data_IF_878807770790
#
_entry.id   IF_878807770790
#
_cell.length_a   1.000
_cell.length_b   1.000
_cell.length_c   1.000
_cell.angle_alpha   90.00
_cell.angle_beta   90.00
_cell.angle_gamma   90.00
#
_symmetry.space_group_name_H-M   'P 1'
#
loop_
_entity.id
_entity.type
_entity.pdbx_description
1 polymer ?
#
# COMPACT_ATOMS: atom_id res chain seq x y z
N UNK A 1 27.25 -11.96 -19.36
CA UNK A 1 26.57 -11.90 -17.81
C UNK A 1 27.39 -12.11 -16.62
N UNK A 2 28.24 -12.59 -16.15
CA UNK A 2 29.20 -12.33 -15.31
C UNK A 2 29.86 -10.57 -14.89
N UNK A 3 29.77 -10.31 -16.23
CA UNK A 3 30.73 -8.59 -15.62
C UNK A 3 29.32 -7.92 -15.54
N UNK A 4 28.50 -8.22 -16.15
CA UNK A 4 27.15 -7.16 -15.67
C UNK A 4 26.81 -7.21 -13.80
N UNK A 5 26.68 -8.68 -14.05
CA UNK A 5 26.56 -8.49 -12.44
C UNK A 5 27.70 -7.98 -11.60
N UNK A 6 28.87 -8.30 -11.68
CA UNK A 6 29.98 -7.38 -10.92
C UNK A 6 29.83 -6.10 -10.73
N UNK A 7 29.51 -5.46 -12.25
CA UNK A 7 29.75 -3.87 -12.27
C UNK A 7 28.72 -2.98 -11.53
N UNK A 8 27.44 -3.93 -11.60
CA UNK A 8 26.27 -3.48 -10.58
C UNK A 8 26.19 -3.78 -9.13
N UNK A 9 27.12 -4.64 -8.84
CA UNK A 9 27.49 -5.06 -7.30
C UNK A 9 28.68 -4.12 -6.77
N UNK A 10 29.25 -3.72 -7.93
CA UNK A 10 30.52 -2.50 -7.86
C UNK A 10 29.97 -1.38 -7.46
N UNK A 11 29.13 -1.04 -8.34
CA UNK A 11 27.76 0.23 -8.02
C UNK A 11 27.55 0.29 -6.70
N UNK A 12 26.88 -0.72 -6.38
CA UNK A 12 26.21 -0.73 -5.07
C UNK A 12 27.08 -0.73 -3.88
N UNK A 13 28.40 -0.80 -4.06
CA UNK A 13 29.16 -0.21 -2.85
C UNK A 13 29.13 0.57 -2.71
N UNK A 14 29.66 1.11 -3.55
CA UNK A 14 29.92 2.72 -3.61
C UNK A 14 28.57 3.79 -3.00
N UNK A 15 27.38 3.37 -3.43
CA UNK A 15 26.02 4.23 -3.63
C UNK A 15 24.57 3.75 -3.23
N UNK A 16 24.71 2.43 -2.05
CA UNK A 16 23.75 2.12 -1.62
C UNK A 16 23.25 3.02 -0.26
N UNK A 17 21.94 3.33 -0.05
CA UNK A 17 21.05 3.81 1.13
C UNK A 17 21.39 3.10 2.05
N UNK A 18 21.94 3.65 3.54
CA UNK A 18 22.00 2.78 4.25
C UNK A 18 20.55 2.68 4.41
N UNK A 19 20.03 1.99 5.14
CA UNK A 19 18.25 1.25 5.29
C UNK A 19 18.58 0.62 6.62
N UNK A 20 17.72 0.43 7.73
CA UNK A 20 17.84 -0.20 8.91
C UNK A 20 17.29 -2.12 8.63
N UNK A 21 16.56 -2.17 7.28
CA UNK A 21 15.99 -3.27 7.12
C UNK A 21 17.55 -3.89 6.38
N UNK A 22 18.51 -3.11 5.78
CA UNK A 22 19.41 -3.70 5.78
C UNK A 22 20.24 -3.83 6.25
N UNK A 23 20.65 -3.50 7.67
CA UNK A 23 21.56 -4.14 8.50
C UNK A 23 21.05 -4.81 10.37
N UNK A 24 20.41 -5.99 9.82
CA UNK A 24 20.10 -6.80 10.35
C UNK A 24 19.52 -8.25 9.25
N UNK A 25 19.64 -9.40 10.24
CA UNK A 25 19.17 -10.75 9.53
C UNK A 25 17.86 -10.86 9.72
N UNK A 26 17.16 -10.81 11.01
CA UNK A 26 16.70 -10.91 10.97
C UNK A 26 15.54 -11.17 10.11
N UNK A 27 14.65 -12.51 9.68
CA UNK A 27 13.71 -12.43 8.87
C UNK A 27 12.01 -11.68 8.91
N UNK A 28 11.64 -11.57 10.53
CA UNK A 28 10.75 -10.92 10.60
C UNK A 28 10.66 -9.36 10.39
N UNK A 29 11.88 -8.76 10.90
CA UNK A 29 11.98 -7.22 10.15
C UNK A 29 12.43 -7.11 8.56
N UNK A 30 12.74 -8.19 8.03
CA UNK A 30 13.30 -7.95 6.81
C UNK A 30 11.61 -8.03 6.01
N UNK A 31 11.30 -9.21 6.15
CA UNK A 31 9.56 -9.19 5.38
C UNK A 31 9.12 -8.12 6.22
N UNK A 32 8.79 -7.44 6.78
CA UNK A 32 7.91 -6.44 7.68
C UNK A 32 8.41 -4.95 6.78
N UNK A 33 9.83 -4.81 6.52
CA UNK A 33 10.18 -3.51 5.57
C UNK A 33 9.63 -4.23 3.67
N UNK A 34 9.87 -5.51 3.65
CA UNK A 34 9.19 -5.67 1.73
C UNK A 34 8.44 -5.20 1.62
N UNK A 35 6.93 -6.05 2.55
CA UNK A 35 5.32 -5.52 2.85
C UNK A 35 5.39 -3.92 3.30
N UNK A 36 5.71 -3.56 3.74
CA UNK A 36 5.87 -2.12 3.67
C UNK A 36 6.14 -0.99 2.47
N UNK A 37 7.06 -1.65 1.82
CA UNK A 37 7.77 -1.21 0.90
C UNK A 37 7.35 -1.30 -0.83
N UNK A 38 6.40 -2.32 -0.39
CA UNK A 38 5.11 -2.27 -1.93
C UNK A 38 4.22 -1.51 -1.98
N UNK A 39 4.73 -0.89 -3.32
CA UNK A 39 4.21 0.28 -3.59
C UNK A 39 4.03 1.51 -2.92
N UNK A 40 5.55 1.49 -2.51
CA UNK A 40 5.58 2.71 -1.23
C UNK A 40 7.01 3.31 -0.86
N UNK A 41 6.75 4.14 -1.64
CA UNK A 41 8.55 5.37 -1.34
C UNK A 41 9.10 4.98 0.40
N UNK A 42 10.46 4.49 -0.18
CA UNK A 42 11.33 4.43 1.01
C UNK A 42 11.33 5.85 2.08
N UNK A 43 11.49 6.78 1.67
CA UNK A 43 11.07 7.74 2.75
C UNK A 43 10.06 7.62 3.41
N UNK A 44 8.67 7.41 3.03
CA UNK A 44 7.63 7.18 3.69
C UNK A 44 7.49 5.56 4.22
N UNK A 45 8.18 4.76 4.00
CA UNK A 45 8.35 3.37 4.41
C UNK A 45 8.90 3.79 5.55
N UNK A 46 9.79 4.17 5.83
CA UNK A 46 11.15 4.26 7.05
C UNK A 46 10.55 4.68 7.92
N UNK A 47 9.52 6.24 8.38
CA UNK A 47 8.66 6.16 9.53
C UNK A 47 7.62 5.00 9.97
N UNK A 48 7.26 3.95 8.87
CA UNK A 48 6.34 3.26 9.08
C UNK A 48 7.08 1.87 9.99
N UNK A 49 8.22 1.62 9.37
CA UNK A 49 9.18 1.00 9.64
C UNK A 49 9.56 0.84 10.90
N UNK A 50 9.60 1.88 11.56
CA UNK A 50 10.38 2.68 12.86
C UNK A 50 9.24 1.81 13.78
N UNK A 51 8.04 3.01 13.49
CA UNK A 51 7.06 2.53 14.43
C UNK A 51 6.23 1.26 14.67
N UNK A 52 6.64 0.31 13.51
CA UNK A 52 6.41 -1.41 13.66
C UNK A 52 7.15 -2.16 14.51
N UNK A 53 7.99 -1.89 13.99
CA UNK A 53 9.30 -2.27 14.63
C UNK A 53 9.51 -1.95 16.47
N UNK A 54 9.06 -0.66 17.08
CA UNK A 54 9.02 -0.45 18.07
C UNK A 54 7.87 -1.09 19.03
N UNK A 55 6.67 -0.83 18.41
CA UNK A 55 5.75 -1.47 18.51
C UNK A 55 5.52 -2.76 18.98
N UNK A 56 5.76 -3.58 17.66
CA UNK A 56 5.70 -4.88 17.76
C UNK A 56 7.06 -5.59 17.24
N UNK A 57 7.87 -6.12 18.65
CA UNK A 57 9.60 -6.27 18.87
C UNK A 57 9.53 -7.45 17.85
N UNK A 58 8.64 -8.37 17.58
CA UNK A 58 8.90 -9.83 17.06
C UNK A 58 7.58 -10.17 16.37
N UNK A 59 7.88 -11.67 16.07
CA UNK A 59 6.35 -12.19 15.37
C UNK A 59 5.28 -12.68 16.23
N UNK A 60 5.73 -12.55 17.17
CA UNK A 60 4.65 -13.27 17.98
C UNK A 60 3.84 -11.88 18.84
N UNK A 61 4.34 -11.02 18.66
CA UNK A 61 4.29 -9.31 19.43
C UNK A 61 2.74 -9.30 18.36
N UNK A 62 3.17 -9.05 16.86
CA UNK A 62 2.28 -9.07 15.84
C UNK A 62 1.34 -9.76 15.76
N UNK A 63 1.23 -11.04 16.02
CA UNK A 63 0.60 -11.59 15.73
C UNK A 63 -1.17 -11.75 17.00
N UNK A 64 -0.15 -11.38 18.36
CA UNK A 64 -1.01 -10.93 19.38
C UNK A 64 -1.82 -9.69 19.56
N UNK A 65 -1.37 -8.72 18.53
CA UNK A 65 -2.06 -7.72 18.60
C UNK A 65 -3.94 -8.09 17.78
N UNK A 66 -4.67 -7.37 17.72
CA UNK A 66 -5.74 -7.05 17.33
C UNK A 66 -5.50 -6.47 15.71
N UNK A 67 -6.35 -6.68 15.12
CA UNK A 67 -6.62 -6.15 13.38
C UNK A 67 -6.49 -4.30 13.61
N UNK A 68 -7.45 -3.82 14.70
CA UNK A 68 -7.64 -2.53 15.00
C UNK A 68 -5.96 -2.14 14.83
N UNK A 69 -5.74 -2.30 15.77
CA UNK A 69 -3.70 -2.01 16.35
C UNK A 69 -3.27 -1.97 15.28
N UNK A 70 -3.65 -3.60 14.34
CA UNK A 70 -2.21 -3.29 12.98
C UNK A 70 -2.95 -2.12 11.74
N UNK A 71 -3.85 -1.87 11.59
CA UNK A 71 -4.79 -0.90 10.59
C UNK A 71 -4.44 0.24 11.26
N UNK A 72 -4.36 0.62 12.46
CA UNK A 72 -4.23 2.29 13.25
C UNK A 72 -2.92 2.18 13.28
N UNK A 73 -1.52 1.71 13.52
CA UNK A 73 -0.44 1.88 12.74
C UNK A 73 -0.03 1.94 11.39
N UNK A 74 -0.66 1.36 10.78
CA UNK A 74 -0.62 0.88 9.03
C UNK A 74 -1.22 2.34 8.45
N UNK A 75 -1.76 2.69 9.54
CA UNK A 75 -3.22 4.18 8.76
C UNK A 75 -2.46 5.53 7.80
N UNK A 76 -2.82 5.21 6.75
CA UNK A 76 -1.83 6.64 5.75
C UNK A 76 -0.72 6.01 4.67
N UNK A 77 -0.29 4.95 5.20
CA UNK A 77 0.46 3.98 3.82
C UNK A 77 -0.45 3.43 2.70
N UNK A 78 -1.84 3.04 3.26
CA UNK A 78 -2.50 2.59 1.94
C UNK A 78 -2.60 1.01 1.77
N UNK A 79 -3.16 0.88 0.39
CA UNK A 79 -3.35 -0.72 0.36
C UNK A 79 -3.54 -2.19 1.65
N UNK A 80 -4.46 -1.49 2.29
CA UNK A 80 -4.62 -1.88 3.78
C UNK A 80 -4.75 -3.46 3.46
N UNK A 81 -5.21 -4.14 3.00
CA UNK A 81 -4.76 -5.49 2.56
C UNK A 81 -3.91 -5.98 2.74
N UNK A 82 -2.50 -5.41 2.76
CA UNK A 82 -1.27 -5.76 2.95
C UNK A 82 -1.24 -6.08 4.32
N UNK A 83 -1.22 -4.97 5.24
CA UNK A 83 -1.78 -4.91 6.81
C UNK A 83 -2.03 -6.31 6.96
N UNK A 84 -3.47 -6.48 6.97
CA UNK A 84 -4.00 -7.94 7.51
C UNK A 84 -3.63 -8.85 7.08
N UNK A 85 -3.06 -8.72 5.43
CA UNK A 85 -2.43 -10.23 5.14
C UNK A 85 -0.69 -10.70 6.16
N UNK A 86 -0.33 -9.36 6.69
CA UNK A 86 0.81 -9.58 7.43
C UNK A 86 0.59 -9.89 8.41
N UNK A 87 -0.45 -9.46 9.44
CA UNK A 87 -0.85 -9.98 10.53
C UNK A 87 -1.29 -11.48 10.44
N UNK A 88 -2.54 -11.92 9.16
CA UNK A 88 -2.91 -12.90 8.91
C UNK A 88 -1.43 -14.07 8.94
N UNK A 89 -0.53 -13.58 8.36
CA UNK A 89 0.91 -14.22 8.32
C UNK A 89 1.34 -14.63 9.80
N UNK A 90 1.47 -13.36 10.25
CA UNK A 90 2.14 -13.52 11.47
C UNK A 90 1.38 -14.69 12.60
N UNK A 91 0.32 -14.66 12.34
CA UNK A 91 -0.30 -15.66 12.94
C UNK A 91 0.19 -16.90 12.76
N UNK A 92 -0.09 -17.14 11.03
CA UNK A 92 0.42 -18.58 10.59
C UNK A 92 1.70 -18.83 10.97
N UNK A 93 2.77 -18.16 10.89
CA UNK A 93 4.40 -18.35 11.56
C UNK A 93 3.93 -18.86 12.75
N UNK A 94 3.16 -18.18 13.57
CA UNK A 94 3.48 -18.58 15.40
C UNK A 94 2.65 -20.30 15.39
N UNK A 95 1.53 -20.20 14.43
CA UNK A 95 0.99 -21.09 14.66
C UNK A 95 1.29 -22.76 13.93
N UNK A 96 1.99 -22.41 12.46
CA UNK A 96 2.32 -23.53 12.31
C UNK A 96 3.83 -23.63 12.27
N UNK A 97 4.14 -22.65 12.55
CA UNK A 97 6.06 -22.74 12.33
C UNK A 97 6.83 -22.32 13.75
N UNK A 98 5.73 -22.32 14.80
CA UNK A 98 5.89 -22.18 16.32
C UNK A 98 6.60 -21.01 16.70
N UNK A 99 6.53 -20.12 15.49
CA UNK A 99 6.92 -18.49 16.11
C UNK A 99 8.40 -18.60 15.10
N UNK A 100 8.85 -19.31 14.68
CA UNK A 100 10.35 -19.39 14.22
C UNK A 100 9.92 -19.02 12.11
N UNK A 101 10.67 -18.29 11.44
CA UNK A 101 10.28 -17.67 10.38
C UNK A 101 10.27 -18.80 9.25
N UNK A 102 9.48 -19.32 8.64
CA UNK A 102 9.95 -20.16 7.56
C UNK A 102 11.43 -19.99 6.63
N UNK A 103 12.58 -21.09 6.34
CA UNK A 103 13.80 -20.92 5.83
C UNK A 103 13.91 -20.92 4.38
N UNK A 104 12.65 -21.89 3.67
CA UNK A 104 12.58 -22.13 2.66
C UNK A 104 12.03 -21.43 1.77
N UNK A 105 11.72 -21.59 0.30
CA UNK A 105 11.00 -20.85 -0.41
C UNK A 105 9.40 -21.63 -0.38
N UNK A 106 9.22 -22.10 -0.41
CA UNK A 106 8.05 -22.89 -0.58
C UNK A 106 6.68 -22.92 0.54
N UNK A 107 7.78 -22.19 1.64
CA UNK A 107 6.60 -22.42 3.12
C UNK A 107 7.10 -20.56 3.33
N UNK A 108 7.80 -20.36 3.21
CA UNK A 108 7.82 -19.28 2.80
C UNK A 108 6.48 -18.16 1.72
N UNK A 109 6.74 -18.95 0.31
CA UNK A 109 5.37 -18.48 -0.16
C UNK A 109 4.11 -19.41 0.06
N UNK A 110 3.83 -19.69 1.15
CA UNK A 110 2.65 -20.51 1.64
C UNK A 110 1.65 -19.70 2.73
N UNK A 111 3.22 -17.98 2.98
CA UNK A 111 2.31 -17.43 4.25
C UNK A 111 1.27 -17.02 3.04
N UNK A 112 0.17 -16.53 3.90
CA UNK A 112 -0.65 -15.27 3.44
C UNK A 112 -0.64 -14.05 2.64
N UNK A 113 -0.47 -13.46 1.78
CA UNK A 113 0.02 -12.53 1.51
C UNK A 113 1.75 -12.28 0.67
N UNK A 114 2.16 -13.23 0.96
CA UNK A 114 3.35 -13.68 0.26
C UNK A 114 3.42 -14.36 -0.78
N UNK A 115 3.73 -13.12 -2.27
CA UNK A 115 3.82 -13.54 -3.54
C UNK A 115 4.77 -14.05 -3.86
N UNK A 116 5.57 -14.37 -5.14
CA UNK A 116 6.81 -14.70 -5.83
C UNK A 116 7.98 -14.01 -5.57
N UNK A 117 7.62 -12.57 -5.90
CA UNK A 117 8.62 -11.20 -5.21
C UNK A 117 8.98 -12.16 -3.77
N UNK A 118 8.00 -11.43 -2.74
CA UNK A 118 8.41 -11.31 -1.12
C UNK A 118 8.81 -12.46 -0.77
N UNK A 119 8.79 -13.61 -1.14
CA UNK A 119 9.51 -15.13 -0.85
C UNK A 119 10.37 -15.11 -1.42
N UNK A 120 10.83 -14.92 -2.43
CA UNK A 120 12.65 -14.62 -3.39
C UNK A 120 13.12 -13.72 -2.69
N UNK A 121 12.37 -12.38 -1.94
CA UNK A 121 13.17 -11.33 -1.25
C UNK A 121 13.71 -11.63 -0.01
N UNK A 122 12.76 -11.70 1.26
CA UNK A 122 12.74 -13.24 2.42
C UNK A 122 13.83 -14.23 2.32
N UNK A 123 13.63 -15.03 1.21
CA UNK A 123 14.65 -16.07 1.40
C UNK A 123 16.03 -15.80 0.94
N UNK A 124 16.15 -14.75 0.15
CA UNK A 124 17.43 -14.18 -0.53
C UNK A 124 17.81 -13.26 1.02
N UNK A 125 17.35 -12.94 1.45
CA UNK A 125 17.72 -11.41 2.07
C UNK A 125 18.10 -12.02 3.28
N UNK A 126 17.26 -12.63 4.44
CA UNK A 126 17.39 -13.48 5.65
C UNK A 126 18.05 -14.90 5.03
N UNK A 127 18.04 -15.53 4.57
CA UNK A 127 17.96 -17.09 5.09
C UNK A 127 19.36 -16.95 3.51
N UNK A 128 19.49 -16.34 2.82
CA UNK A 128 20.89 -16.01 1.56
C UNK A 128 20.33 -17.29 0.71
N UNK A 129 19.55 -17.79 0.12
CA UNK A 129 18.55 -18.57 -0.85
C UNK A 129 19.12 -18.11 -2.32
N UNK A 130 19.30 -18.81 -3.26
CA UNK A 130 19.69 -18.50 -4.53
C UNK A 130 18.51 -18.06 -5.38
N UNK A 131 17.62 -16.85 -4.62
CA UNK A 131 15.98 -16.76 -5.60
C UNK A 131 16.69 -15.51 -6.15
N UNK A 132 16.29 -14.88 -7.37
CA UNK A 132 16.34 -13.58 -7.90
C UNK A 132 15.52 -12.94 -7.46
N UNK A 133 15.57 -11.43 -7.12
CA UNK A 133 14.54 -10.76 -6.72
C UNK A 133 13.92 -10.01 -7.86
N UNK A 134 12.43 -10.01 -8.48
CA UNK A 134 12.31 -9.44 -9.33
C UNK A 134 11.13 -8.10 -9.49
N UNK A 135 11.67 -6.42 -8.77
CA UNK A 135 10.76 -5.93 -8.85
C UNK A 135 10.20 -4.99 -10.13
N UNK A 136 9.74 -3.92 -9.56
CA UNK A 136 9.26 -2.92 -11.07
C UNK A 136 10.98 -2.11 -11.62
N UNK A 137 11.62 -2.38 -10.56
CA UNK A 137 13.11 -2.08 -10.24
C UNK A 137 13.91 -2.50 -11.44
N UNK A 138 14.24 -4.06 -11.26
CA UNK A 138 14.72 -5.13 -11.86
C UNK A 138 14.31 -5.33 -13.20
N UNK A 139 12.94 -5.28 -13.73
CA UNK A 139 12.41 -5.80 -15.03
C UNK A 139 12.52 -4.24 -15.83
N UNK A 140 12.65 -2.97 -15.30
CA UNK A 140 13.34 -1.79 -15.92
C UNK A 140 14.88 -2.16 -16.42
N UNK A 141 15.59 -2.51 -15.39
CA UNK A 141 17.01 -2.77 -15.47
C UNK A 141 17.46 -3.35 -16.43
N UNK A 142 16.45 -4.66 -16.62
CA UNK A 142 16.76 -5.94 -17.26
C UNK A 142 16.42 -6.06 -18.78
N UNK A 143 14.80 -4.83 -18.90
CA UNK A 143 14.61 -4.49 -19.84
C UNK A 143 15.10 -3.60 -21.02
N UNK A 144 15.82 -2.38 -20.42
CA UNK A 144 17.20 -1.57 -21.20
C UNK A 144 17.66 -2.15 -21.32
N UNK A 145 18.92 -2.55 -20.72
CA UNK A 145 20.09 -3.50 -20.59
C UNK A 145 19.96 -4.37 -21.94
N UNK A 146 19.55 -5.44 -21.45
CA UNK A 146 19.12 -6.60 -22.19
C UNK A 146 18.16 -6.55 -23.77
N UNK A 147 17.26 -5.11 -23.81
CA UNK A 147 16.48 -4.75 -25.17
C UNK A 147 15.57 -5.79 -25.12
N UNK A 148 14.81 -6.16 -23.82
CA UNK A 148 13.53 -7.15 -24.06
C UNK A 148 12.22 -6.03 -24.13
N UNK A 149 11.86 -6.73 -25.31
CA UNK A 149 10.22 -6.20 -25.49
C UNK A 149 8.93 -6.89 -25.16
N UNK A 150 9.12 -7.44 -24.14
CA UNK A 150 8.15 -8.67 -23.62
C UNK A 150 7.35 -7.91 -22.64
N UNK A 151 6.41 -8.14 -22.90
CA UNK A 151 5.78 -7.12 -21.62
C UNK A 151 6.03 -7.96 -20.31
N UNK A 152 6.33 -6.80 -19.62
CA UNK A 152 6.79 -7.02 -18.15
C UNK A 152 5.13 -7.77 -17.27
N UNK A 153 4.18 -7.04 -17.02
CA UNK A 153 2.81 -7.83 -17.26
C UNK A 153 2.42 -8.46 -17.25
N UNK A 154 2.95 -9.31 -18.68
CA UNK A 154 2.79 -10.71 -18.93
C UNK A 154 3.21 -12.11 -18.25
N UNK A 155 1.99 -13.01 -18.53
CA UNK A 155 2.79 -14.75 -17.62
C UNK A 155 3.97 -15.03 -18.32
N UNK A 156 4.23 -14.77 -19.89
CA UNK A 156 5.34 -14.69 -20.50
C UNK A 156 6.04 -13.93 -19.75
N UNK A 157 6.63 -12.60 -20.08
CA UNK A 157 7.63 -11.94 -19.38
C UNK A 157 7.85 -12.26 -18.06
N UNK A 158 6.78 -12.14 -16.67
CA UNK A 158 7.36 -12.80 -15.73
C UNK A 158 8.63 -13.80 -15.66
N UNK A 159 7.88 -14.75 -16.46
CA UNK A 159 8.69 -15.82 -16.38
C UNK A 159 10.57 -15.57 -17.66
N UNK A 160 9.97 -14.64 -18.33
CA UNK A 160 11.44 -14.66 -19.43
C UNK A 160 12.02 -14.08 -17.99
N UNK A 161 11.83 -12.69 -17.41
CA UNK A 161 12.50 -11.99 -16.37
C UNK A 161 13.35 -12.72 -15.28
N UNK A 162 12.46 -13.76 -14.77
CA UNK A 162 12.71 -14.32 -13.65
C UNK A 162 13.93 -15.45 -14.30
N UNK A 163 13.45 -15.89 -15.37
CA UNK A 163 14.40 -16.82 -15.55
C UNK A 163 16.25 -16.16 -15.97
N UNK A 164 15.46 -15.34 -16.87
CA UNK A 164 17.01 -14.07 -16.81
C UNK A 164 18.03 -13.57 -15.75
N UNK A 165 17.12 -13.10 -14.42
CA UNK A 165 17.30 -12.63 -13.26
C UNK A 165 18.27 -13.65 -12.76
N UNK A 166 17.59 -14.71 -12.83
CA UNK A 166 18.00 -16.09 -11.94
C UNK A 166 19.21 -16.87 -12.47
N UNK A 167 19.55 -16.56 -14.10
CA UNK A 167 20.91 -16.79 -14.49
C UNK A 167 21.81 -15.27 -14.27
N UNK A 168 21.55 -14.34 -14.40
CA UNK A 168 22.54 -13.54 -13.78
C UNK A 168 22.96 -13.40 -12.50
N UNK A 169 22.03 -14.02 -11.27
CA UNK A 169 22.66 -14.59 -10.31
C UNK A 169 23.43 -15.57 -9.91
N UNK A 170 23.32 -16.69 -10.62
CA UNK A 170 24.17 -17.10 -10.74
C UNK A 170 24.97 -17.80 -9.44
N UNK A 171 26.22 -17.51 -9.34
CA UNK A 171 27.36 -17.96 -8.10
C UNK A 171 27.73 -16.62 -7.22
N UNK A 172 26.88 -15.61 -8.03
CA UNK A 172 27.17 -14.71 -7.12
C UNK A 172 26.52 -14.24 -5.26
N UNK A 173 26.83 -13.56 -4.48
CA UNK A 173 26.27 -14.08 -2.97
C UNK A 173 24.50 -13.07 -3.35
N UNK A 174 23.28 -14.32 -3.06
CA UNK A 174 22.19 -13.88 -3.62
C UNK A 174 21.31 -12.57 -2.79
N UNK A 175 21.73 -12.15 -1.57
CA UNK A 175 20.86 -11.05 -0.87
C UNK A 175 21.78 -9.58 -1.36
N UNK A 176 23.09 -9.69 -1.68
CA UNK A 176 23.69 -8.51 -2.26
C UNK A 176 23.58 -8.25 -3.84
N UNK A 177 23.65 -9.08 -4.36
CA UNK A 177 23.20 -9.37 -5.95
C UNK A 177 21.70 -8.06 -5.99
N UNK A 178 20.52 -9.24 -5.67
CA UNK A 178 19.70 -8.75 -5.34
C UNK A 178 19.24 -7.49 -4.82
N UNK A 179 19.93 -7.00 -3.60
CA UNK A 179 19.61 -5.44 -3.36
C UNK A 179 20.67 -4.51 -4.59
N UNK A 180 21.67 -4.84 -5.18
CA UNK A 180 22.17 -4.10 -5.71
C UNK A 180 21.34 -3.39 -7.36
N UNK A 181 20.52 -5.25 -7.45
CA UNK A 181 19.96 -4.79 -8.85
C UNK A 181 18.66 -3.73 -8.55
N UNK A 182 18.31 -3.46 -7.44
CA UNK A 182 16.73 -3.01 -6.97
C UNK A 182 17.26 -1.87 -6.52
N UNK A 183 18.61 -1.90 -5.96
CA UNK A 183 19.23 0.01 -5.96
C UNK A 183 19.76 0.49 -7.08
N UNK A 184 20.33 -0.36 -8.05
CA UNK A 184 20.27 0.28 -9.04
C UNK A 184 19.31 0.73 -10.25
N UNK A 185 18.85 -0.15 -10.27
CA UNK A 185 17.11 0.12 -10.79
C UNK A 185 16.73 1.27 -10.00
N UNK A 186 16.67 1.30 -8.96
CA UNK A 186 16.01 2.72 -8.22
C UNK A 186 16.85 4.20 -8.47
N UNK A 187 18.04 4.00 -8.41
CA UNK A 187 19.15 5.47 -8.22
C UNK A 187 19.53 5.72 -9.90
N UNK A 188 20.19 4.87 -10.10
CA UNK A 188 21.11 4.93 -11.22
C UNK A 188 20.02 4.93 -12.98
N UNK A 189 19.00 3.56 -12.63
CA UNK A 189 18.19 3.45 -14.29
C UNK A 189 17.07 3.60 -13.76
N UNK A 190 16.75 5.00 -13.67
CA UNK A 190 15.39 5.69 -12.98
C UNK A 190 14.48 5.62 -14.40
N UNK A 191 12.83 5.31 -13.94
CA UNK A 191 12.25 5.77 -14.89
C UNK A 191 11.92 6.85 -15.88
N UNK A 192 12.08 8.10 -14.71
CA UNK A 192 12.05 9.02 -16.01
C UNK A 192 13.96 9.59 -15.72
N UNK A 193 14.63 10.46 -16.78
CA UNK A 193 15.57 11.16 -16.88
C UNK A 193 16.72 9.86 -15.61
N UNK A 194 16.85 8.30 -16.41
CA UNK A 194 18.18 8.20 -15.92
C UNK A 194 19.73 8.39 -15.96
N UNK A 195 20.48 8.59 -15.20
CA UNK A 195 21.67 9.16 -15.60
C UNK A 195 22.60 8.44 -16.27
N UNK A 196 22.42 8.11 -17.51
CA UNK A 196 22.78 7.12 -18.56
C UNK A 196 23.73 7.25 -18.58
N UNK A 197 25.01 8.70 -18.60
CA UNK A 197 26.04 9.38 -19.03
C UNK A 197 27.25 8.62 -18.11
N UNK A 198 26.86 8.74 -16.46
CA UNK A 198 27.63 8.15 -15.93
C UNK A 198 27.33 6.85 -15.39
N UNK A 199 26.20 6.02 -16.46
CA UNK A 199 26.00 4.74 -16.10
C UNK A 199 27.01 4.02 -16.33
N UNK A 200 27.39 2.62 -15.49
CA UNK A 200 28.69 1.67 -15.55
C UNK A 200 28.24 0.49 -16.74
N UNK A 201 27.38 0.66 -17.03
CA UNK A 201 26.28 -0.11 -17.94
C UNK A 201 26.24 0.09 -19.41
N UNK A 202 26.44 1.90 -19.52
CA UNK A 202 26.26 2.72 -20.46
C UNK A 202 26.97 1.87 -22.14
N UNK A 203 28.15 1.62 -21.88
CA UNK A 203 28.93 1.05 -23.06
C UNK A 203 28.16 -0.62 -23.83
N UNK A 204 27.52 -1.42 -22.70
CA UNK A 204 26.79 -2.50 -22.87
C UNK A 204 25.57 -2.56 -22.80
N UNK A 205 24.67 -1.15 -22.85
CA UNK A 205 23.29 -0.87 -22.70
C UNK A 205 22.74 -1.11 -24.04
N UNK A 206 22.07 -2.07 -24.47
CA UNK A 206 20.91 -1.98 -25.76
C UNK A 206 20.15 -0.75 -25.73
N UNK A 207 19.36 -0.34 -24.77
CA UNK A 207 18.31 0.78 -25.05
C UNK A 207 19.19 2.28 -24.94
N UNK A 208 20.51 2.33 -24.41
CA UNK A 208 21.31 3.30 -24.40
C UNK A 208 21.45 3.34 -26.03
N UNK A 209 22.28 2.55 -26.65
CA UNK A 209 22.83 2.64 -27.93
C UNK A 209 21.54 2.84 -29.28
N UNK A 210 20.31 2.25 -28.99
CA UNK A 210 19.51 2.07 -29.59
C UNK A 210 18.05 3.01 -29.04
N UNK A 211 18.48 4.16 -28.27
CA UNK A 211 17.65 4.96 -28.16
C UNK A 211 16.57 4.63 -27.76
N UNK A 212 16.22 3.65 -27.16
CA UNK A 212 15.13 3.35 -26.71
C UNK A 212 14.83 3.00 -24.96
N UNK A 213 15.49 3.75 -24.28
CA UNK A 213 15.26 3.71 -22.90
C UNK A 213 13.92 4.65 -22.53
N UNK A 214 13.44 5.80 -22.96
CA UNK A 214 12.06 5.66 -22.80
C UNK A 214 10.93 4.74 -23.48
N UNK A 215 11.25 3.72 -23.71
CA UNK A 215 10.19 3.10 -24.49
C UNK A 215 10.24 2.14 -23.63
N UNK A 216 11.37 1.51 -22.57
CA UNK A 216 11.57 0.27 -22.23
C UNK A 216 11.28 0.73 -20.74
N UNK A 217 10.78 -0.21 -19.90
CA UNK A 217 10.05 -1.31 -20.42
C UNK A 217 8.41 -1.35 -20.93
N UNK A 218 8.42 -2.34 -21.74
CA UNK A 218 6.90 -2.44 -22.43
C UNK A 218 5.44 -2.86 -21.38
N UNK A 219 4.64 -2.32 -21.29
CA UNK A 219 3.46 -2.54 -20.94
C UNK A 219 2.12 -3.12 -21.63
N UNK A 220 1.84 -3.88 -21.15
CA UNK A 220 0.34 -4.76 -22.14
C UNK A 220 -0.70 -4.33 -21.93
N UNK A 221 -1.01 -3.55 -20.65
CA UNK A 221 -2.11 -3.40 -20.15
C UNK A 221 -2.21 -1.66 -19.37
N UNK A 222 -3.32 -1.10 -19.85
CA UNK A 222 -3.49 0.43 -19.52
C UNK A 222 -4.43 0.59 -18.14
N UNK A 223 -4.06 1.02 -16.76
CA UNK A 223 -5.19 0.40 -16.11
C UNK A 223 -6.27 1.53 -16.55
N UNK A 224 -7.58 0.92 -16.55
CA UNK A 224 -8.40 1.85 -16.66
C UNK A 224 -8.72 2.37 -14.88
N UNK A 225 -9.27 3.91 -14.78
CA UNK A 225 -9.65 4.17 -13.52
C UNK A 225 -10.91 4.70 -13.74
N UNK A 226 -11.58 3.96 -13.14
CA UNK A 226 -12.93 3.71 -12.39
C UNK A 226 -13.31 4.99 -11.28
N UNK A 227 -14.34 5.89 -11.68
CA UNK A 227 -15.06 7.30 -10.53
C UNK A 227 -15.78 6.89 -10.08
N UNK A 228 -15.89 6.87 -8.86
CA UNK A 228 -16.44 6.87 -7.84
C UNK A 228 -17.63 8.28 -6.77
N UNK A 229 -18.89 8.42 -6.97
CA UNK A 229 -19.14 9.22 -6.19
C UNK A 229 -19.63 9.30 -4.58
N UNK A 230 -18.91 9.82 -3.81
CA UNK A 230 -19.51 9.36 -2.14
C UNK A 230 -19.70 10.27 -1.82
N UNK A 231 -21.25 10.06 -1.34
CA UNK A 231 -21.98 11.44 -0.23
C UNK A 231 -21.85 10.92 1.04
N UNK A 232 -21.04 10.97 1.75
CA UNK A 232 -21.46 10.81 3.42
C UNK A 232 -21.81 11.57 4.26
N UNK A 233 -22.38 10.65 5.42
CA UNK A 233 -23.58 11.05 5.82
C UNK A 233 -23.31 11.80 7.31
N UNK A 234 -22.46 12.38 7.77
CA UNK A 234 -21.89 12.90 9.09
C UNK A 234 -22.93 13.41 10.05
N UNK A 235 -23.78 12.19 10.60
CA UNK A 235 -25.16 12.45 11.59
C UNK A 235 -24.22 12.56 13.07
N UNK A 236 -24.72 14.05 13.27
CA UNK A 236 -24.67 14.63 14.65
C UNK A 236 -25.01 14.69 15.90
N UNK A 237 -25.33 14.64 17.19
CA UNK A 237 -25.79 14.63 17.72
C UNK A 237 -24.66 15.05 19.23
N UNK A 238 -24.97 16.42 19.41
CA UNK A 238 -24.28 17.61 20.02
C UNK A 238 -22.99 17.39 19.74
N UNK A 239 -21.41 16.87 20.13
CA UNK A 239 -20.60 16.78 19.93
C UNK A 239 -20.24 15.80 19.51
N UNK A 240 -21.06 14.94 19.43
CA UNK A 240 -20.72 13.09 18.96
C UNK A 240 -20.66 13.14 17.40
N UNK A 241 -20.55 11.60 16.87
CA UNK A 241 -20.77 11.48 15.73
C UNK A 241 -21.38 9.86 15.45
N UNK A 242 -21.10 9.12 14.24
CA UNK A 242 -21.62 7.99 14.34
C UNK A 242 -19.94 7.77 13.20
N UNK A 243 -19.64 6.10 13.46
CA UNK A 243 -18.88 5.79 11.97
C UNK A 243 -18.94 4.29 12.41
N UNK A 244 -18.74 3.36 11.14
CA UNK A 244 -19.22 1.91 11.61
C UNK A 244 -17.56 1.62 10.65
N UNK A 245 -17.38 0.42 11.02
CA UNK A 245 -16.14 -0.07 10.54
C UNK A 245 -16.65 -0.81 9.34
N UNK A 246 -15.71 -0.99 7.85
CA UNK A 246 -16.48 -1.49 6.68
C UNK A 246 -16.29 -2.75 6.71
N UNK A 247 -16.77 -3.38 6.51
CA UNK A 247 -16.99 -5.17 6.29
C UNK A 247 -17.09 -5.68 5.42
N UNK A 248 -17.26 -5.14 4.04
CA UNK A 248 -17.78 -5.31 2.79
C UNK A 248 -16.42 -5.64 1.77
N UNK A 249 -16.49 -6.24 0.89
CA UNK A 249 -15.87 -6.92 -0.08
C UNK A 249 -15.56 -5.51 -0.51
N UNK A 250 -15.11 -4.06 -0.52
CA UNK A 250 -14.40 -3.21 -1.35
C UNK A 250 -13.04 -2.38 -0.83
N UNK A 251 -13.09 -1.15 -1.51
CA UNK A 251 -12.07 -0.28 -0.53
C UNK A 251 -12.01 -0.10 0.59
N UNK A 252 -10.71 -0.13 1.51
CA UNK A 252 -11.11 0.47 2.63
C UNK A 252 -11.52 -0.64 4.08
N UNK A 253 -11.49 -1.91 3.34
CA UNK A 253 -12.21 -3.13 4.65
C UNK A 253 -11.56 -2.68 5.58
N UNK A 254 -12.02 -3.38 6.87
CA UNK A 254 -11.55 -3.17 8.53
C UNK A 254 -11.34 -1.86 9.23
N UNK A 255 -11.80 -1.01 8.11
CA UNK A 255 -11.45 0.72 8.68
C UNK A 255 -12.89 1.22 8.80
N UNK A 256 -12.81 2.25 9.37
CA UNK A 256 -13.73 2.74 10.16
C UNK A 256 -14.08 4.16 8.93
N UNK A 257 -15.44 4.22 9.04
CA UNK A 257 -15.31 5.30 7.97
C UNK A 257 -17.34 5.75 8.52
N UNK A 258 -17.80 6.87 7.49
CA UNK A 258 -18.87 7.37 8.07
C UNK A 258 -20.18 6.79 7.08
N UNK A 259 -21.71 6.69 7.52
CA UNK A 259 -22.52 6.16 6.13
C UNK A 259 -22.09 7.16 4.94
N UNK A 260 -22.55 6.59 3.73
CA UNK A 260 -22.71 6.79 2.49
C UNK A 260 -23.37 6.08 1.74
N UNK A 261 -24.10 7.26 1.02
CA UNK A 261 -24.81 7.06 -0.42
C UNK A 261 -23.44 7.10 -1.79
N UNK A 262 -23.59 5.94 -2.40
CA UNK A 262 -23.03 5.95 -3.54
C UNK A 262 -23.59 6.37 -4.65
N UNK A 263 -22.87 7.10 -5.56
CA UNK A 263 -23.97 7.49 -6.61
C UNK A 263 -23.30 7.08 -8.23
N UNK A 264 -23.54 7.08 -8.99
CA UNK A 264 -22.98 6.41 -10.92
C UNK A 264 -22.58 7.92 -11.23
N UNK A 265 -23.21 8.84 -10.88
CA UNK A 265 -22.59 9.87 -11.42
C UNK A 265 -22.08 10.85 -10.59
N UNK A 266 -21.65 12.23 -11.28
CA UNK A 266 -22.00 13.36 -9.87
C UNK A 266 -22.94 13.75 -9.77
N UNK A 267 -23.28 14.13 -8.71
CA UNK A 267 -24.72 14.82 -8.05
C UNK A 267 -24.58 15.82 -7.54
N UNK A 268 -24.71 17.08 -7.54
CA UNK A 268 -24.72 18.12 -7.32
C UNK A 268 -25.61 18.61 -6.34
N UNK A 269 -25.27 19.42 -5.19
CA UNK A 269 -26.02 20.10 -3.95
C UNK A 269 -26.91 19.24 -3.32
N UNK A 270 -28.33 19.62 -2.90
CA UNK A 270 -29.58 18.60 -2.24
C UNK A 270 -29.89 17.46 -3.18
N UNK A 271 -29.47 17.15 -4.43
CA UNK A 271 -29.96 16.27 -5.17
C UNK A 271 -29.95 15.19 -5.04
N UNK A 272 -28.67 14.87 -3.85
CA UNK A 272 -28.86 12.94 -3.24
C UNK A 272 -29.27 12.99 -2.30
N UNK A 273 -30.85 14.32 -1.74
CA UNK A 273 -31.60 14.16 -0.66
C UNK A 273 -32.86 13.83 -1.09
N UNK A 274 -32.73 13.79 -2.62
CA UNK A 274 -34.21 13.23 -3.14
C UNK A 274 -33.61 11.74 -3.54
N UNK A 275 -32.46 11.00 -3.60
CA UNK A 275 -32.62 9.50 -4.11
C UNK A 275 -33.51 8.89 -3.17
N UNK A 276 -33.54 7.34 -3.13
CA UNK A 276 -34.42 6.58 -2.89
C UNK A 276 -33.49 6.36 -1.39
N UNK A 277 -32.46 5.82 -1.00
CA UNK A 277 -31.70 5.94 -0.19
C UNK A 277 -31.69 6.74 0.83
N UNK A 278 -31.40 7.85 0.36
CA UNK A 278 -31.54 8.56 1.34
C UNK A 278 -33.07 9.01 1.96
N UNK A 279 -34.39 9.20 1.00
CA UNK A 279 -35.49 8.94 1.65
C UNK A 279 -35.45 7.71 2.58
N UNK A 280 -35.13 6.83 2.28
CA UNK A 280 -35.18 6.05 3.41
C UNK A 280 -34.77 5.42 4.66
N UNK A 281 -33.39 6.63 5.19
CA UNK A 281 -33.00 7.01 5.95
C UNK A 281 -33.72 7.97 6.75
N UNK A 282 -34.21 9.06 5.64
CA UNK A 282 -34.40 10.06 6.43
C UNK A 282 -35.86 11.06 6.08
N UNK A 283 -36.77 10.64 5.85
CA UNK A 283 -37.93 10.62 4.93
C UNK A 283 -38.97 10.89 6.30
N UNK A 284 -39.41 10.39 7.54
CA UNK A 284 -39.39 10.00 8.18
C UNK A 284 -39.50 11.11 9.45
N UNK A 285 -38.51 12.09 9.22
CA UNK A 285 -37.69 12.18 11.13
C UNK A 285 -37.18 13.55 10.49
N UNK A 286 -37.69 14.47 11.89
CA UNK A 286 -37.08 16.06 11.86
C UNK A 286 -35.09 15.65 11.78
N UNK A 287 -34.79 15.81 10.91
CA UNK A 287 -33.26 15.75 10.15
C UNK A 287 -32.84 17.05 9.33
N UNK A 288 -31.65 17.46 9.66
CA UNK A 288 -31.67 19.15 8.97
C UNK A 288 -30.12 18.93 8.77
N UNK A 289 -30.01 19.28 7.68
CA UNK A 289 -28.83 19.54 6.80
C UNK A 289 -27.95 20.41 7.23
N UNK A 290 -26.96 20.25 8.10
CA UNK A 290 -26.58 22.03 8.68
C UNK A 290 -25.29 22.62 7.90
N UNK A 291 -24.96 21.26 6.95
CA UNK A 291 -23.57 21.74 6.54
C UNK A 291 -23.44 20.75 5.46
N UNK A 292 -22.48 21.40 3.88
CA UNK A 292 -22.22 20.37 3.11
C UNK A 292 -20.74 20.69 3.12
N UNK A 293 -19.82 20.00 2.77
CA UNK A 293 -18.42 20.44 2.52
C UNK A 293 -17.98 20.28 1.09
N UNK A 294 -16.90 20.76 0.53
CA UNK A 294 -16.64 21.03 -1.06
C UNK A 294 -16.23 19.78 -1.01
N UNK A 295 -16.17 19.60 -2.14
CA UNK A 295 -15.68 17.71 -3.05
C UNK A 295 -14.49 17.79 -2.67
N UNK A 296 -14.24 16.29 -1.74
CA UNK A 296 -13.03 15.95 -1.53
C UNK A 296 -12.68 14.95 -2.74
N UNK A 297 -11.13 15.38 -3.74
CA UNK A 297 -10.57 13.88 -4.21
C UNK A 297 -9.79 13.22 -4.68
N UNK A 298 -9.70 11.81 -3.72
CA UNK A 298 -9.09 10.89 -3.09
C UNK A 298 -8.53 10.29 -4.57
N UNK A 299 -7.55 10.13 -4.61
CA UNK A 299 -6.67 8.94 -6.11
C UNK A 299 -6.26 8.16 -5.45
N UNK A 300 -7.09 6.45 -5.90
CA UNK A 300 -6.18 5.57 -6.24
C UNK A 300 -5.72 5.00 -7.26
N UNK A 301 -4.71 4.36 -7.28
CA UNK A 301 -4.45 3.27 -9.06
C UNK A 301 -4.95 2.84 -9.48
N UNK A 302 -6.74 2.74 -9.58
CA UNK A 302 -7.48 1.86 -10.12
C UNK A 302 -8.46 2.76 -9.78
N UNK A 303 -9.03 3.75 -8.95
CA UNK A 303 -10.38 4.55 -8.66
C UNK A 303 -9.87 6.10 -8.41
N UNK A 304 -11.16 6.51 -8.60
CA UNK A 304 -10.87 8.13 -8.25
C UNK A 304 -12.34 8.34 -7.52
N UNK A 305 -11.94 8.63 -6.01
CA UNK A 305 -13.38 8.93 -4.98
C UNK A 305 -13.66 10.22 -5.19
N UNK A 306 -14.75 10.93 -5.51
CA UNK A 306 -15.26 12.23 -5.35
C UNK A 306 -16.29 12.19 -4.35
N UNK A 307 -15.42 12.73 -3.07
CA UNK A 307 -16.04 12.96 -1.60
C UNK A 307 -17.02 14.16 -1.08
N UNK A 308 -18.46 13.65 -1.17
CA UNK A 308 -19.42 15.12 -0.51
C UNK A 308 -19.20 14.71 0.94
N UNK A 309 -19.29 15.34 2.02
CA UNK A 309 -19.66 15.40 3.27
C UNK A 309 -21.26 16.17 3.73
N UNK A 310 -22.01 15.61 3.93
CA UNK A 310 -23.35 16.44 4.55
C UNK A 310 -23.47 16.17 6.07
N UNK A 311 -23.10 17.25 6.75
CA UNK A 311 -23.78 17.48 8.15
C UNK A 311 -25.17 17.23 8.84
N UNK A 312 -25.17 16.09 9.35
CA UNK A 312 -26.88 16.28 9.68
C UNK A 312 -27.23 16.16 10.86
N UNK A 313 -28.10 17.19 11.69
CA UNK A 313 -28.55 17.02 12.83
C UNK A 313 -29.84 15.96 12.56
N UNK A 314 -29.86 14.57 13.64
CA UNK A 314 -31.07 14.01 13.30
C UNK A 314 -30.75 13.19 15.42
N UNK A 315 -32.07 13.12 15.27
CA UNK A 315 -32.69 12.17 16.39
C UNK A 315 -32.02 10.58 16.65
N UNK A 316 -31.18 10.41 16.74
CA UNK A 316 -30.68 9.08 16.78
C UNK A 316 -31.29 7.74 17.21
N UNK A 317 -32.77 7.88 17.72
CA UNK A 317 -33.48 6.44 18.43
C UNK A 317 -33.38 5.64 16.74
N UNK A 318 -33.47 6.83 15.72
CA UNK A 318 -33.65 5.74 14.39
C UNK A 318 -32.33 4.75 13.85
N UNK A 319 -30.96 5.26 13.83
CA UNK A 319 -29.39 4.08 13.66
C UNK A 319 -29.59 3.73 14.81
N UNK A 320 -30.00 3.66 16.13
CA UNK A 320 -30.31 2.16 17.35
C UNK A 320 -30.93 1.18 16.44
N UNK A 321 -32.15 1.15 15.87
CA UNK A 321 -32.86 0.12 15.45
C UNK A 321 -31.87 -0.60 14.57
N UNK A 322 -31.58 -0.18 13.39
CA UNK A 322 -30.37 -0.82 12.29
C UNK A 322 -29.24 -1.25 13.27
N UNK A 323 -29.59 -2.46 13.89
CA UNK A 323 -28.67 -3.27 14.61
C UNK A 323 -26.91 -3.37 14.53
N UNK A 324 -26.55 -2.62 15.47
CA UNK A 324 -25.66 -3.62 16.04
C UNK A 324 -23.64 -3.15 15.81
N UNK A 325 -23.26 -2.02 14.81
CA UNK A 325 -22.25 -1.68 14.02
C UNK A 325 -21.96 -0.55 14.11
N UNK A 326 -22.89 0.52 14.47
CA UNK A 326 -22.36 1.98 14.64
C UNK A 326 -22.13 2.16 16.07
N UNK A 327 -20.65 2.67 15.95
CA UNK A 327 -19.71 3.59 17.22
C UNK A 327 -20.26 4.62 17.06
N UNK A 328 -20.75 5.56 18.42
CA UNK A 328 -20.61 6.71 18.66
C UNK A 328 -19.31 6.71 19.31
N UNK A 329 -18.64 8.21 18.58
CA UNK A 329 -17.60 8.96 18.89
C UNK A 329 -17.52 10.12 19.15
N UNK A 330 -16.64 11.06 19.23
CA UNK A 330 -16.25 12.43 19.00
C UNK A 330 -14.84 12.52 18.62
N UNK A 331 -14.49 14.08 18.36
CA UNK A 331 -13.27 14.57 17.84
C UNK A 331 -12.04 14.05 18.75
N UNK A 332 -12.02 13.52 19.54
CA UNK A 332 -10.88 12.81 20.51
C UNK A 332 -11.15 11.42 20.73
N UNK A 333 -12.31 11.00 20.50
CA UNK A 333 -12.30 9.41 20.57
C UNK A 333 -12.12 8.58 19.69
N UNK A 334 -12.40 9.14 17.90
CA UNK A 334 -12.31 9.07 16.72
C UNK A 334 -10.84 8.97 16.18
N UNK A 335 -10.03 9.77 16.76
CA UNK A 335 -8.89 9.09 16.49
C UNK A 335 -7.98 7.79 17.40
N UNK A 336 -8.60 7.36 17.93
CA UNK A 336 -7.98 5.80 18.27
C UNK A 336 -8.73 4.66 17.44
N UNK A 337 -9.41 5.55 16.25
CA UNK A 337 -10.21 4.27 14.89
C UNK A 337 -9.34 4.38 13.77
N UNK A 338 -8.99 3.56 13.31
CA UNK A 338 -8.17 3.65 12.14
C UNK A 338 -9.10 3.57 10.43
N UNK A 339 -9.11 5.65 10.22
CA UNK A 339 -9.57 5.69 8.83
C UNK A 339 -8.83 5.91 8.24
N UNK A 340 -9.89 5.95 6.52
CA UNK A 340 -9.19 6.14 4.99
C UNK A 340 -8.42 7.25 5.40
N UNK A 341 -7.80 7.82 5.07
CA UNK A 341 -6.99 9.14 4.79
C UNK A 341 -8.06 10.39 3.81
N UNK A 342 -8.68 10.20 3.59
CA UNK A 342 -10.32 11.55 3.08
C UNK A 342 -10.61 11.07 4.10
N UNK A 343 -11.33 10.75 5.02
CA UNK A 343 -11.98 10.73 6.32
C UNK A 343 -11.27 11.93 6.97
N UNK A 344 -9.90 10.81 7.53
CA UNK A 344 -8.47 11.74 8.48
C UNK A 344 -8.66 13.29 8.06
N UNK A 345 -8.57 13.70 6.46
CA UNK A 345 -8.64 14.93 5.87
C UNK A 345 -9.83 15.60 6.34
N UNK A 346 -11.09 15.36 5.90
CA UNK A 346 -12.12 15.72 6.59
C UNK A 346 -12.67 16.17 8.11
N UNK A 347 -11.98 14.93 9.00
CA UNK A 347 -12.18 15.56 10.24
C UNK A 347 -11.12 16.28 10.76
N UNK A 348 -9.99 16.86 10.03
CA UNK A 348 -8.90 17.86 10.32
C UNK A 348 -9.42 18.71 10.08
N UNK A 349 -10.31 19.10 9.30
CA UNK A 349 -11.13 20.26 8.40
C UNK A 349 -11.95 20.72 10.06
N UNK A 350 -13.31 19.92 10.14
CA UNK A 350 -13.85 19.44 10.97
C UNK A 350 -13.04 19.79 12.61
N UNK A 351 -12.43 19.56 13.11
CA UNK A 351 -11.89 20.16 14.35
C UNK A 351 -11.25 21.79 14.05
N UNK A 352 -10.82 22.12 13.45
CA UNK A 352 -10.25 23.38 13.07
C UNK A 352 -11.58 24.72 12.88
N UNK A 353 -13.09 24.24 12.53
CA UNK A 353 -13.66 24.65 12.64
C UNK A 353 -14.61 25.34 13.90
N UNK A 354 -13.76 23.91 15.17
CA UNK A 354 -14.48 24.50 16.19
C UNK A 354 -13.84 25.05 17.60
N UNK A 355 -12.52 25.81 16.46
CA UNK A 355 -11.97 27.46 17.37
C UNK A 355 -13.05 28.27 17.30
N UNK A 356 -13.16 28.79 17.97
CA UNK A 356 -14.39 29.91 18.10
C UNK A 356 -13.41 31.00 17.55
N UNK A 357 -13.74 32.03 16.28
CA UNK A 357 -13.39 33.04 15.57
C UNK A 357 -13.19 34.09 17.15
N UNK A 358 -12.28 34.26 17.47
CA UNK A 358 -12.52 35.00 18.78
C UNK A 358 -12.88 36.82 18.25
#
# INVERSE_FOLDING_TARGET
MKEFGRKVISWYKKNKRDLPWRNTEDPYKIWLSEVILQQTRVDQGMAYYHRFTETFLDVHALAAASEDEILKLWQGLGYYSRARNLHAASKDIVERFNGDFPDNYDDIKSLKGIGEYTAAAIASFAFKLPHAVVDGNVFRLLSRYFGIKTPIDSSSGKKEFTELANRLLGNHQPHTFNQAMMEFGSKQCKPVSPDCLNCPLQDTCFAFEKKMVSVLPVKSKKTKIRKRFFHYLVIREKDNFFIRQRKEKDIWIGLHDFPMIETETAISGNKVMSTKEWKTHFATKKSEVVRVSNEFKHILSHQHIHATFYEIKSDLKMFKEEKQHWKKVNSDTVKEFAVPRLIEEYLKQMVQFKKPIN
#
